data_IF_069272278648
#
_entry.id   IF_069272278648
#
_cell.length_a   1.000
_cell.length_b   1.000
_cell.length_c   1.000
_cell.angle_alpha   90.00
_cell.angle_beta   90.00
_cell.angle_gamma   90.00
#
_symmetry.space_group_name_H-M   'P 1'
#
loop_
_entity.id
_entity.type
_entity.pdbx_description
1 polymer ?
#
# COMPACT_ATOMS: atom_id res chain seq x y z
N UNK A 1 6.63 -5.82 -30.55
CA UNK A 1 6.04 -5.65 -29.17
C UNK A 1 4.70 -4.44 -28.82
N UNK A 2 3.85 -4.24 -28.90
CA UNK A 2 3.01 -2.92 -29.29
C UNK A 2 2.83 -2.30 -27.67
N UNK A 3 3.15 -1.11 -27.50
CA UNK A 3 2.51 -0.61 -25.76
C UNK A 3 1.01 -0.67 -25.90
N UNK A 4 0.42 -1.17 -25.16
CA UNK A 4 -0.99 -1.18 -24.58
C UNK A 4 -1.63 -0.56 -24.05
N UNK A 5 -0.56 0.82 -23.25
CA UNK A 5 -1.12 1.60 -21.87
C UNK A 5 0.16 2.34 -21.75
N UNK A 6 0.45 3.41 -20.58
CA UNK A 6 1.11 4.17 -19.46
C UNK A 6 0.93 4.15 -18.25
N UNK A 7 1.64 3.76 -17.41
CA UNK A 7 1.32 4.16 -16.00
C UNK A 7 0.93 5.70 -15.93
N UNK A 8 0.08 5.74 -15.13
CA UNK A 8 -0.77 7.10 -14.91
C UNK A 8 -0.33 7.56 -13.33
N UNK A 9 -0.29 6.37 -12.17
CA UNK A 9 0.26 6.93 -11.32
C UNK A 9 0.64 5.42 -10.24
N UNK A 10 1.43 5.61 -9.54
CA UNK A 10 2.14 4.65 -8.26
C UNK A 10 1.67 5.14 -7.44
N UNK A 11 1.40 4.23 -6.43
CA UNK A 11 0.52 4.29 -5.10
C UNK A 11 1.36 3.41 -4.00
N UNK A 12 1.65 4.03 -3.08
CA UNK A 12 2.03 2.90 -1.87
C UNK A 12 1.45 3.43 -0.69
N UNK A 13 0.95 2.26 0.32
CA UNK A 13 0.19 2.31 1.35
C UNK A 13 1.15 2.13 2.50
N UNK A 14 1.55 2.83 3.56
CA UNK A 14 2.70 1.77 4.48
C UNK A 14 2.38 1.25 5.60
N UNK A 15 0.69 1.95 5.76
CA UNK A 15 -0.49 1.41 6.93
C UNK A 15 -1.27 1.26 5.91
N UNK A 16 -1.53 0.03 6.79
CA UNK A 16 -3.43 -0.68 6.13
C UNK A 16 -4.48 0.07 6.53
N UNK A 17 -5.48 -0.15 5.77
CA UNK A 17 -6.44 1.02 6.40
C UNK A 17 -6.54 2.33 6.09
N UNK A 18 -5.07 2.74 6.01
CA UNK A 18 -4.63 4.23 5.88
C UNK A 18 -4.70 5.11 4.35
N UNK A 19 -4.80 6.16 4.45
CA UNK A 19 -4.07 6.72 3.44
C UNK A 19 -3.09 6.76 3.01
N UNK A 20 -2.25 6.24 1.36
CA UNK A 20 -1.29 6.41 0.41
C UNK A 20 -0.67 7.19 0.29
N UNK A 21 0.72 7.07 -0.31
CA UNK A 21 1.31 8.35 -0.96
C UNK A 21 1.33 8.11 -2.36
N UNK A 22 1.53 8.99 -3.01
CA UNK A 22 1.75 8.56 -4.46
C UNK A 22 3.49 8.49 -5.06
N UNK A 23 4.03 7.93 -5.80
CA UNK A 23 5.18 7.40 -6.30
C UNK A 23 5.63 8.23 -7.43
N UNK A 24 6.74 8.82 -7.61
CA UNK A 24 7.29 8.98 -9.07
C UNK A 24 7.95 7.56 -9.97
N UNK A 25 8.48 6.90 -8.85
CA UNK A 25 8.89 5.49 -9.47
C UNK A 25 8.78 4.72 -8.30
N UNK A 26 9.10 3.40 -8.31
CA UNK A 26 9.98 2.84 -7.41
C UNK A 26 10.16 0.88 -7.89
N UNK A 27 11.59 0.75 -7.62
CA UNK A 27 11.62 -0.74 -7.85
C UNK A 27 10.58 -1.52 -7.37
N UNK A 28 10.23 -2.98 -8.16
CA UNK A 28 9.33 -4.38 -7.55
C UNK A 28 10.26 -5.36 -7.35
N UNK A 29 9.97 -5.45 -5.92
CA UNK A 29 10.75 -6.96 -5.33
C UNK A 29 9.62 -8.35 -5.44
N UNK A 30 9.99 -8.99 -5.39
CA UNK A 30 9.01 -10.31 -4.86
C UNK A 30 7.70 -9.99 -4.46
N UNK A 31 7.98 -9.72 -3.27
CA UNK A 31 6.84 -9.15 -2.13
C UNK A 31 6.10 -7.78 -2.88
N UNK A 32 6.38 -7.19 -3.46
CA UNK A 32 5.67 -5.76 -4.35
C UNK A 32 6.50 -4.91 -3.97
N UNK A 33 5.96 -3.82 -4.24
CA UNK A 33 6.59 -2.39 -3.69
C UNK A 33 7.22 -2.36 -2.15
N UNK A 34 8.49 -1.99 -2.17
CA UNK A 34 8.86 -1.83 -0.76
C UNK A 34 8.50 -0.94 0.26
N UNK A 35 8.26 -1.43 1.39
CA UNK A 35 7.37 -0.77 2.58
C UNK A 35 5.64 -0.10 2.13
N UNK A 36 5.25 -1.30 1.32
CA UNK A 36 3.99 -0.98 1.10
C UNK A 36 3.31 -2.08 1.93
N UNK A 37 2.19 -1.47 2.83
CA UNK A 37 1.26 -2.32 3.48
C UNK A 37 2.51 -3.00 4.77
N UNK A 38 3.45 -2.56 5.33
CA UNK A 38 4.21 -3.17 6.45
C UNK A 38 4.01 -2.58 7.59
N UNK A 39 2.58 -1.74 7.82
CA UNK A 39 2.35 -1.29 9.34
C UNK A 39 0.80 -1.44 9.27
N UNK A 40 -0.03 -1.78 10.82
CA UNK A 40 -0.97 -1.78 10.61
C UNK A 40 -1.47 -1.00 12.14
N UNK A 41 -2.24 -0.55 12.47
CA UNK A 41 -3.16 0.17 13.63
C UNK A 41 -4.12 -1.51 14.04
N UNK A 42 -3.64 -1.08 15.89
CA UNK A 42 -4.37 -1.75 16.50
C UNK A 42 -4.83 -1.47 17.59
N UNK A 43 -6.00 -1.69 18.17
CA UNK A 43 -6.82 -1.28 19.41
C UNK A 43 -6.01 -2.42 20.39
N UNK A 44 -5.50 -1.25 21.13
CA UNK A 44 -5.03 -1.91 22.48
C UNK A 44 -5.58 -2.67 23.50
N UNK A 45 -7.22 -2.58 23.90
CA UNK A 45 -7.95 -3.02 24.62
C UNK A 45 -8.09 -4.83 24.00
N UNK A 46 -7.94 -4.81 23.08
CA UNK A 46 -8.61 -6.03 22.80
C UNK A 46 -8.10 -6.68 21.27
N UNK A 47 -6.71 -6.12 20.92
CA UNK A 47 -5.69 -6.13 19.54
C UNK A 47 -6.58 -6.69 18.73
N UNK A 48 -7.88 -5.67 18.07
CA UNK A 48 -8.36 -6.05 16.92
C UNK A 48 -7.33 -5.01 15.87
N UNK A 49 -7.22 -5.12 14.58
CA UNK A 49 -7.09 -4.43 13.54
C UNK A 49 -7.87 -3.51 12.84
N UNK A 50 -7.46 -2.67 13.13
CA UNK A 50 -8.03 -1.22 12.15
C UNK A 50 -8.32 -1.74 10.98
N UNK A 51 -9.68 -1.63 10.39
CA UNK A 51 -10.61 -2.26 8.99
C UNK A 51 -11.19 -1.26 9.09
N UNK A 52 -11.39 -0.72 7.71
CA UNK A 52 -11.73 0.55 6.91
C UNK A 52 -13.36 0.51 7.16
N UNK A 53 -14.12 -1.01 6.49
CA UNK A 53 -15.27 -1.04 6.77
C UNK A 53 -16.28 -1.97 7.99
N UNK A 54 -15.91 -1.80 9.25
CA UNK A 54 -16.24 -2.56 10.36
C UNK A 54 -18.01 -2.12 10.76
#
# INVERSE_FOLDING_TARGET
MTPFGHIKEIWRYPVSSMGGEGLDGTELAEGGIPGDRIWGVVDRRDGIVAAPES
#
